data_IF_661685123298
#
_entry.id   IF_661685123298
#
_cell.length_a   1.000
_cell.length_b   1.000
_cell.length_c   1.000
_cell.angle_alpha   90.00
_cell.angle_beta   90.00
_cell.angle_gamma   90.00
#
_symmetry.space_group_name_H-M   'P 1'
#
loop_
_entity.id
_entity.type
_entity.pdbx_description
1 polymer ?
#
# COMPACT_ATOMS: atom_id res chain seq x y z
N UNK A 1 -24.55 18.59 -1.23
CA UNK A 1 -25.33 18.06 -1.44
C UNK A 1 -24.85 16.31 -1.40
N UNK A 2 -25.29 15.61 -0.78
CA UNK A 2 -24.76 14.64 -0.80
C UNK A 2 -24.39 13.15 -2.05
N UNK A 3 -23.62 12.75 -2.51
CA UNK A 3 -23.25 12.67 -3.80
C UNK A 3 -22.71 11.02 -3.61
N UNK A 4 -22.18 10.41 -2.52
CA UNK A 4 -21.85 9.41 -2.20
C UNK A 4 -22.69 8.46 -0.81
N UNK A 5 -22.79 7.14 -0.76
CA UNK A 5 -23.53 6.55 0.10
C UNK A 5 -22.96 6.56 1.44
N UNK A 6 -23.13 7.87 1.99
CA UNK A 6 -22.66 8.20 3.51
C UNK A 6 -24.25 9.28 4.30
N UNK A 7 -23.83 8.79 5.51
CA UNK A 7 -25.07 9.44 6.36
C UNK A 7 -24.44 11.12 6.54
N UNK A 8 -22.95 11.30 7.57
CA UNK A 8 -22.65 12.29 7.38
C UNK A 8 -21.22 12.47 7.28
N UNK A 9 -20.62 13.63 6.95
CA UNK A 9 -19.56 13.99 6.83
C UNK A 9 -18.28 14.06 7.90
N UNK A 10 -18.68 14.29 9.26
CA UNK A 10 -18.06 13.69 10.20
C UNK A 10 -17.86 11.97 10.71
N UNK A 11 -18.29 11.13 10.37
CA UNK A 11 -18.67 9.53 10.72
C UNK A 11 -18.28 8.90 9.67
N UNK A 12 -17.92 9.69 8.34
CA UNK A 12 -17.19 8.51 7.72
C UNK A 12 -15.94 7.59 7.98
N UNK A 13 -15.62 7.77 8.66
CA UNK A 13 -14.59 7.09 9.22
C UNK A 13 -14.64 5.94 9.85
N UNK A 14 -15.04 6.04 11.10
CA UNK A 14 -15.93 5.61 11.67
C UNK A 14 -16.98 4.26 10.96
N UNK A 15 -18.01 5.16 10.66
CA UNK A 15 -18.42 4.37 9.91
C UNK A 15 -18.42 3.06 9.26
N UNK A 16 -17.23 3.32 8.32
CA UNK A 16 -16.02 2.50 7.42
C UNK A 16 -15.73 1.64 8.41
N UNK A 17 -15.01 2.02 9.42
CA UNK A 17 -14.25 0.88 10.09
C UNK A 17 -15.22 -0.23 10.97
N UNK A 18 -16.70 0.25 11.36
CA UNK A 18 -17.69 -0.41 11.75
C UNK A 18 -18.18 -1.43 11.25
N UNK A 19 -18.50 -0.87 9.82
CA UNK A 19 -19.13 -1.71 8.84
C UNK A 19 -17.70 -2.59 8.39
N UNK A 20 -16.98 -2.04 7.80
CA UNK A 20 -15.92 -3.14 7.90
C UNK A 20 -15.29 -4.89 8.85
N UNK A 21 -14.88 -3.94 10.53
CA UNK A 21 -15.00 -5.00 11.52
C UNK A 21 -16.23 -5.92 11.17
N UNK A 22 -17.39 -5.98 10.88
CA UNK A 22 -18.70 -6.34 10.96
C UNK A 22 -18.62 -7.50 9.84
N UNK A 23 -18.38 -6.71 9.30
CA UNK A 23 -18.51 -7.83 7.69
C UNK A 23 -17.17 -8.71 7.95
N UNK A 24 -16.17 -8.61 8.83
CA UNK A 24 -14.87 -9.79 8.68
C UNK A 24 -14.74 -9.88 10.33
N UNK A 25 -15.44 -10.37 11.38
CA UNK A 25 -15.44 -10.12 12.63
C UNK A 25 -14.17 -11.27 13.10
N UNK A 26 -13.95 -12.64 12.20
CA UNK A 26 -13.09 -13.82 12.09
C UNK A 26 -11.54 -13.07 12.26
N UNK A 27 -11.59 -11.66 11.80
CA UNK A 27 -10.51 -11.94 10.95
C UNK A 27 -9.79 -10.47 11.43
N UNK A 28 -10.51 -9.50 12.29
CA UNK A 28 -10.45 -7.74 12.80
C UNK A 28 -11.38 -7.76 13.27
N UNK A 29 -11.01 -6.97 14.61
CA UNK A 29 -11.60 -5.93 15.56
C UNK A 29 -11.13 -4.28 15.32
N UNK A 30 -12.10 -3.96 16.39
CA UNK A 30 -11.32 -2.48 16.96
C UNK A 30 -10.56 -2.97 17.77
N UNK A 31 -9.23 -2.38 18.06
CA UNK A 31 -8.53 -1.85 19.51
C UNK A 31 -8.40 -0.65 20.00
N UNK A 32 -9.32 0.62 19.34
CA UNK A 32 -9.70 1.66 20.22
C UNK A 32 -10.42 2.22 18.83
N UNK A 33 -10.29 3.42 18.88
CA UNK A 33 -10.96 4.89 17.95
C UNK A 33 -9.77 4.42 17.06
N UNK A 34 -10.68 4.57 15.75
CA UNK A 34 -10.06 4.25 14.52
C UNK A 34 -8.66 3.39 14.50
N UNK A 35 -8.61 2.28 15.30
CA UNK A 35 -7.78 1.65 15.14
C UNK A 35 -7.98 -0.15 14.97
N UNK A 36 -7.65 -0.56 13.81
CA UNK A 36 -8.29 -1.62 13.34
C UNK A 36 -6.83 -3.01 13.94
N UNK A 37 -7.55 -3.71 14.77
CA UNK A 37 -6.20 -5.34 14.70
C UNK A 37 -6.93 -6.56 14.58
N UNK A 38 -6.00 -7.32 14.18
CA UNK A 38 -6.45 -8.44 14.02
C UNK A 38 -7.52 -9.13 15.28
N UNK A 39 -8.35 -9.91 15.07
CA UNK A 39 -9.26 -10.78 16.12
C UNK A 39 -8.34 -11.44 16.72
N UNK A 40 -7.39 -12.25 15.99
CA UNK A 40 -6.31 -13.39 16.82
C UNK A 40 -5.47 -12.85 16.93
N UNK A 41 -4.66 -11.92 18.32
CA UNK A 41 -3.65 -12.09 18.57
C UNK A 41 -2.46 -12.76 17.96
N UNK A 42 -1.22 -11.79 17.78
CA UNK A 42 0.02 -12.49 17.28
C UNK A 42 0.64 -12.97 18.78
N UNK A 43 1.26 -14.27 18.83
CA UNK A 43 2.37 -14.65 20.50
C UNK A 43 3.03 -13.33 20.26
N UNK A 44 3.39 -12.57 22.04
CA UNK A 44 4.14 -12.07 22.44
C UNK A 44 5.73 -12.35 22.03
N UNK A 45 6.31 -13.22 21.44
CA UNK A 45 7.47 -13.82 21.21
C UNK A 45 7.87 -13.36 19.61
N UNK A 46 6.80 -12.74 18.88
CA UNK A 46 6.77 -12.52 17.48
C UNK A 46 7.15 -11.21 17.09
N UNK A 47 7.57 -10.34 16.48
CA UNK A 47 7.42 -8.93 15.86
C UNK A 47 5.91 -8.93 15.50
N UNK A 48 5.17 -7.45 16.03
CA UNK A 48 4.42 -6.85 15.71
C UNK A 48 4.23 -5.90 14.16
N UNK A 49 3.78 -6.28 13.37
CA UNK A 49 3.35 -5.66 12.52
C UNK A 49 2.43 -4.34 12.31
N UNK A 50 3.06 -2.86 12.38
CA UNK A 50 1.73 -1.85 12.55
C UNK A 50 2.32 -1.04 11.53
N UNK A 51 0.85 -0.71 10.83
CA UNK A 51 0.84 0.83 9.74
C UNK A 51 -0.09 2.14 10.30
N UNK A 52 0.29 2.94 9.60
CA UNK A 52 -0.94 4.26 9.65
C UNK A 52 -1.15 4.69 8.43
N UNK A 53 -2.12 5.53 8.08
CA UNK A 53 -2.60 6.39 6.98
C UNK A 53 -3.89 6.55 6.87
N UNK A 54 -4.09 7.42 6.14
CA UNK A 54 -5.59 7.88 5.84
C UNK A 54 -6.55 6.92 5.63
N UNK A 55 -8.13 7.26 5.86
CA UNK A 55 -9.11 6.80 5.06
C UNK A 55 -9.29 7.01 3.98
N UNK A 56 -10.29 6.68 2.59
CA UNK A 56 -10.51 7.18 1.79
C UNK A 56 -9.64 6.24 0.19
N UNK A 57 -8.78 5.19 0.89
CA UNK A 57 -8.21 4.79 0.17
C UNK A 57 -8.37 3.32 0.46
N UNK A 58 -9.69 2.61 0.56
CA UNK A 58 -9.93 1.21 1.57
C UNK A 58 -10.07 0.45 0.30
N UNK A 59 -9.61 -1.23 0.27
CA UNK A 59 -9.10 -1.41 1.21
C UNK A 59 -8.37 -1.28 1.95
N UNK A 60 -7.33 -0.51 1.14
CA UNK A 60 -6.39 0.13 2.43
C UNK A 60 -5.90 1.09 3.44
N UNK A 61 -5.53 1.11 4.50
CA UNK A 61 -4.83 -0.43 4.63
C UNK A 61 -5.03 -1.50 5.77
N UNK A 62 -6.16 -1.08 6.33
CA UNK A 62 -6.62 -2.02 7.27
C UNK A 62 -7.73 -3.01 7.11
N UNK A 63 -7.57 -3.37 5.27
CA UNK A 63 -8.28 -4.64 4.70
C UNK A 63 -6.86 -5.50 4.42
N UNK A 64 -5.77 -4.99 4.86
CA UNK A 64 -4.77 -5.82 5.34
C UNK A 64 -4.44 -6.61 6.80
N UNK A 65 -4.78 -5.93 7.55
CA UNK A 65 -4.49 -6.39 8.79
C UNK A 65 -5.16 -7.87 9.21
N UNK A 66 -4.35 -9.11 9.62
CA UNK A 66 -4.51 -10.35 9.65
C UNK A 66 -3.40 -11.06 9.68
N UNK A 67 -3.58 -12.61 9.76
CA UNK A 67 -2.76 -13.20 9.83
C UNK A 67 -1.69 -13.42 8.57
N UNK A 68 -0.37 -13.29 8.98
CA UNK A 68 0.40 -12.97 7.55
C UNK A 68 1.03 -11.96 6.69
N UNK A 69 -0.12 -10.96 7.79
CA UNK A 69 0.38 -9.42 7.46
C UNK A 69 0.79 -8.36 8.44
N UNK A 70 -0.19 -7.52 8.48
CA UNK A 70 -0.53 -6.34 9.43
C UNK A 70 -0.76 -7.17 10.60
N UNK A 71 -0.68 -6.84 11.92
CA UNK A 71 -1.07 -6.79 13.43
C UNK A 71 -1.81 -5.71 13.78
N UNK A 72 -1.82 -4.61 12.80
CA UNK A 72 -2.24 -3.13 13.16
C UNK A 72 -2.38 -2.06 12.12
N UNK A 73 -3.46 -1.73 11.76
CA UNK A 73 -3.58 -0.61 10.76
C UNK A 73 -4.55 0.97 11.69
N UNK A 74 -3.83 2.07 11.94
CA UNK A 74 -4.34 3.12 12.98
C UNK A 74 -4.24 4.06 11.37
N UNK A 75 -5.80 4.50 11.69
CA UNK A 75 -6.62 4.90 10.75
C UNK A 75 -7.21 6.69 10.91
N UNK A 76 -6.03 7.11 9.95
CA UNK A 76 -7.08 8.77 9.98
C UNK A 76 -8.21 9.18 9.34
N UNK A 77 -8.38 10.42 9.18
CA UNK A 77 -9.72 11.22 8.63
C UNK A 77 -9.82 10.94 6.92
N UNK A 78 -10.64 11.26 5.80
CA UNK A 78 -10.16 11.19 4.44
C UNK A 78 -9.11 11.77 4.11
N UNK A 79 -8.24 10.98 3.65
CA UNK A 79 -7.12 11.71 3.14
C UNK A 79 -5.80 12.14 3.63
N UNK A 80 -6.17 12.23 5.27
CA UNK A 80 -5.11 12.75 6.16
C UNK A 80 -4.52 11.65 7.34
N UNK A 81 -3.57 11.71 7.40
CA UNK A 81 -2.53 11.00 8.18
C UNK A 81 -3.27 10.84 10.14
N UNK A 82 -2.92 9.71 10.67
CA UNK A 82 -3.85 10.14 12.09
C UNK A 82 -3.03 11.22 12.88
N UNK A 83 -3.30 11.10 13.79
CA UNK A 83 -2.46 12.27 15.13
C UNK A 83 -1.67 11.48 15.26
N UNK A 84 -0.44 11.40 16.33
CA UNK A 84 0.49 11.03 16.78
C UNK A 84 0.27 10.22 18.12
N UNK A 85 -0.90 10.93 18.65
CA UNK A 85 -1.42 10.46 19.92
C UNK A 85 -2.18 9.10 20.04
N UNK A 86 -3.39 9.43 18.50
CA UNK A 86 -3.57 7.48 17.82
C UNK A 86 -2.40 6.65 17.67
N UNK A 87 -1.75 7.21 16.96
CA UNK A 87 -0.76 6.12 16.55
C UNK A 87 -0.02 5.35 17.86
N UNK A 88 0.65 6.48 18.86
CA UNK A 88 1.20 6.34 20.06
C UNK A 88 0.05 5.13 20.98
N UNK A 89 -1.03 5.38 21.11
CA UNK A 89 -2.16 4.41 21.48
C UNK A 89 -1.90 2.96 21.37
N UNK A 90 -1.84 2.94 19.93
CA UNK A 90 -1.57 1.37 19.11
C UNK A 90 -0.63 0.75 19.88
N UNK A 91 0.75 1.85 19.05
CA UNK A 91 1.92 1.13 19.78
C UNK A 91 2.18 0.63 21.20
N UNK A 92 1.23 1.71 22.28
CA UNK A 92 0.91 0.83 23.78
C UNK A 92 0.35 -0.59 23.42
N UNK A 93 -0.70 -0.56 22.59
CA UNK A 93 -1.32 -1.60 22.39
C UNK A 93 -0.72 -3.20 22.56
N UNK A 94 0.32 -2.43 21.51
CA UNK A 94 1.14 -3.84 21.14
C UNK A 94 2.72 -4.04 21.18
N UNK A 95 2.79 -3.34 22.69
CA UNK A 95 4.43 -3.24 23.58
C UNK A 95 4.75 -4.53 23.36
N UNK A 96 5.80 -5.13 23.44
CA UNK A 96 6.48 -6.54 23.89
C UNK A 96 7.78 -6.42 23.23
N UNK A 97 8.32 -7.79 23.70
CA UNK A 97 10.41 -7.42 24.06
C UNK A 97 10.40 -8.04 22.72
N UNK A 98 10.11 -8.57 21.57
CA UNK A 98 10.58 -8.81 20.38
C UNK A 98 10.01 -7.53 19.36
N UNK A 99 9.58 -6.33 19.39
CA UNK A 99 9.30 -5.35 19.46
C UNK A 99 8.35 -4.94 18.27
N UNK A 100 8.28 -3.74 17.80
CA UNK A 100 7.12 -3.42 17.15
C UNK A 100 8.22 -2.95 15.67
N UNK A 101 8.00 -3.33 14.49
CA UNK A 101 7.64 -2.76 13.04
C UNK A 101 6.54 -1.92 12.81
N UNK A 102 7.31 -0.25 12.22
CA UNK A 102 6.23 0.49 12.00
C UNK A 102 6.41 0.33 10.72
N UNK A 103 5.79 0.47 10.02
CA UNK A 103 5.36 0.64 8.16
C UNK A 103 4.96 1.43 8.19
N UNK A 104 5.64 3.18 7.48
CA UNK A 104 5.25 4.37 6.89
C UNK A 104 5.49 4.46 5.62
N UNK A 105 4.47 5.00 5.02
CA UNK A 105 3.83 5.47 3.87
C UNK A 105 4.78 6.66 3.80
N UNK A 106 5.80 7.27 3.12
CA UNK A 106 6.40 8.32 2.68
C UNK A 106 5.83 9.22 2.25
N UNK A 107 4.72 9.78 3.28
CA UNK A 107 3.86 11.21 3.05
C UNK A 107 4.77 11.81 4.04
N UNK A 108 4.10 13.58 3.80
CA UNK A 108 4.93 14.11 5.18
C UNK A 108 3.95 13.90 6.22
N UNK A 109 2.51 13.71 5.98
CA UNK A 109 2.05 13.86 7.41
C UNK A 109 2.33 12.53 8.12
N UNK A 110 2.24 11.17 7.26
CA UNK A 110 1.93 9.81 8.20
C UNK A 110 3.88 10.13 8.80
N UNK A 111 4.93 10.50 7.93
CA UNK A 111 6.22 10.87 8.34
C UNK A 111 5.90 11.72 9.92
N UNK A 112 5.44 12.54 9.97
CA UNK A 112 5.49 13.47 10.88
C UNK A 112 4.65 13.12 12.01
N UNK A 113 3.63 11.92 11.58
CA UNK A 113 2.64 11.40 13.03
C UNK A 113 3.92 10.48 13.36
N UNK A 114 4.28 9.57 12.32
CA UNK A 114 5.49 8.31 12.82
C UNK A 114 6.27 8.89 13.72
N UNK A 115 7.20 9.84 13.49
CA UNK A 115 8.20 10.61 14.33
C UNK A 115 7.73 10.77 15.61
N UNK A 116 6.80 11.55 15.97
CA UNK A 116 6.30 12.30 16.90
C UNK A 116 5.61 11.03 17.99
N UNK A 117 5.36 10.18 17.58
CA UNK A 117 4.46 8.91 17.68
C UNK A 117 6.14 8.41 18.37
N UNK A 118 7.11 7.88 17.98
CA UNK A 118 8.55 7.41 17.92
C UNK A 118 8.82 7.82 19.26
N UNK A 119 9.02 9.11 19.32
CA UNK A 119 9.50 9.52 20.39
C UNK A 119 8.84 9.23 22.14
N UNK A 120 7.46 9.18 21.80
CA UNK A 120 6.10 8.85 22.75
C UNK A 120 6.63 7.16 23.24
N UNK A 121 7.27 6.64 22.44
CA UNK A 121 7.14 5.17 22.31
C UNK A 121 8.39 5.30 23.05
N UNK A 122 9.64 5.62 22.81
CA UNK A 122 10.99 5.60 23.37
C UNK A 122 11.27 6.19 24.57
N UNK A 123 10.25 7.10 25.01
CA UNK A 123 10.03 7.44 26.52
C UNK A 123 9.68 6.44 27.51
N UNK A 124 7.86 5.57 26.43
CA UNK A 124 7.82 4.60 26.79
C UNK A 124 8.41 3.29 27.15
N UNK A 125 9.51 2.99 27.03
CA UNK A 125 10.29 1.86 26.69
C UNK A 125 9.21 0.93 25.79
N UNK A 126 9.13 1.40 24.98
CA UNK A 126 8.68 0.17 23.31
C UNK A 126 9.83 0.36 22.25
N UNK A 127 10.52 -0.82 22.61
CA UNK A 127 10.81 -1.23 21.30
C UNK A 127 10.38 -0.79 20.17
N UNK A 128 10.95 -0.07 18.85
CA UNK A 128 10.21 0.55 17.98
C UNK A 128 11.42 0.58 16.70
N UNK A 129 11.13 0.26 15.55
CA UNK A 129 11.27 -0.03 14.49
C UNK A 129 10.86 1.06 13.25
N UNK A 130 11.21 1.76 12.60
CA UNK A 130 10.88 2.19 11.58
C UNK A 130 11.09 1.84 10.16
N UNK A 131 10.38 1.65 9.01
CA UNK A 131 10.07 0.89 7.70
C UNK A 131 9.81 2.18 6.55
N UNK A 132 9.88 2.86 6.00
CA UNK A 132 9.68 3.79 4.91
C UNK A 132 9.43 2.80 3.75
N UNK A 133 8.36 3.10 3.10
CA UNK A 133 8.09 3.11 1.86
C UNK A 133 8.42 3.96 0.46
N UNK A 134 8.82 4.36 -0.26
CA UNK A 134 8.82 5.13 -1.02
C UNK A 134 9.41 4.81 -2.79
N UNK A 135 8.52 3.99 -3.06
CA UNK A 135 8.19 3.08 -4.00
C UNK A 135 7.83 4.04 -5.70
N UNK A 136 7.40 5.05 -5.37
CA UNK A 136 6.75 6.06 -6.32
C UNK A 136 7.69 6.34 -7.20
N UNK A 137 8.08 6.05 -8.46
CA UNK A 137 9.01 6.89 -9.50
C UNK A 137 8.92 8.09 -10.21
N UNK A 138 7.95 8.10 -9.78
CA UNK A 138 7.14 9.63 -10.83
C UNK A 138 7.81 10.75 -10.72
N UNK A 139 8.37 11.14 -9.34
CA UNK A 139 9.45 12.46 -9.39
C UNK A 139 10.69 12.14 -10.50
N UNK A 140 10.86 10.82 -10.77
CA UNK A 140 11.78 10.95 -11.68
C UNK A 140 12.38 9.59 -11.01
N UNK A 141 13.96 9.06 -12.03
CA UNK A 141 13.96 7.48 -12.28
C UNK A 141 15.79 7.83 -11.08
N UNK A 142 16.41 8.84 -10.83
CA UNK A 142 17.36 9.40 -10.24
C UNK A 142 16.91 10.19 -8.89
N UNK A 143 15.76 10.19 -8.63
CA UNK A 143 15.37 10.87 -7.13
C UNK A 143 15.93 10.10 -5.80
N UNK A 144 16.40 10.77 -4.93
CA UNK A 144 16.48 10.12 -3.81
C UNK A 144 15.42 9.34 -2.86
N UNK A 145 15.53 8.51 -2.68
CA UNK A 145 14.19 7.57 -1.92
C UNK A 145 13.67 8.11 -0.59
N UNK A 146 14.18 9.20 0.45
CA UNK A 146 13.82 9.97 0.69
C UNK A 146 12.38 10.97 0.35
N UNK A 147 13.14 11.38 -1.15
CA UNK A 147 11.83 12.25 -1.83
C UNK A 147 10.96 11.99 -2.75
N UNK A 148 10.60 10.13 -2.41
CA UNK A 148 9.50 9.28 -2.84
C UNK A 148 8.88 9.39 -2.11
N UNK A 149 7.51 9.40 -2.58
CA UNK A 149 6.23 9.02 -2.17
C UNK A 149 6.50 7.44 -1.90
N UNK A 150 5.62 6.66 -0.95
CA UNK A 150 4.98 5.34 -0.96
C UNK A 150 3.42 5.35 -1.85
N UNK A 151 3.32 3.83 -2.30
CA UNK A 151 1.90 3.96 -2.53
C UNK A 151 1.56 2.69 -2.84
N UNK A 152 1.04 1.65 -3.74
CA UNK A 152 0.57 0.52 -3.39
C UNK A 152 0.93 -0.78 -3.20
N UNK A 153 2.45 -0.21 -4.04
CA UNK A 153 4.01 -1.35 -3.72
C UNK A 153 3.96 -1.56 -2.19
N UNK A 154 3.71 -0.82 -1.04
CA UNK A 154 3.41 -1.08 0.54
C UNK A 154 2.48 -2.25 0.81
N UNK A 155 1.98 -2.73 -0.18
CA UNK A 155 1.03 -4.03 0.05
C UNK A 155 1.52 -5.69 -0.02
N UNK A 156 2.30 -5.85 -1.16
CA UNK A 156 3.38 -7.06 -0.99
C UNK A 156 4.18 -7.06 -0.76
N UNK A 157 5.00 -5.71 0.25
CA UNK A 157 5.94 -5.80 1.53
C UNK A 157 4.75 -5.74 2.86
N UNK A 158 3.64 -5.53 2.85
CA UNK A 158 3.02 -6.04 4.21
C UNK A 158 3.19 -7.98 4.02
N UNK A 159 2.65 -7.78 3.11
CA UNK A 159 2.51 -9.71 3.04
C UNK A 159 4.13 -10.43 3.39
N UNK A 160 5.38 -9.60 2.34
CA UNK A 160 6.58 -10.52 3.03
C UNK A 160 6.63 -10.27 4.51
N UNK A 161 6.97 -8.80 4.96
CA UNK A 161 7.43 -9.00 6.57
C UNK A 161 6.57 -9.57 7.35
N UNK A 162 4.85 -9.80 6.91
CA UNK A 162 4.31 -9.74 7.92
C UNK A 162 4.15 -11.60 8.25
N UNK A 163 4.61 -12.24 6.90
CA UNK A 163 5.09 -13.82 6.52
C UNK A 163 6.70 -13.98 7.50
N UNK A 164 7.23 -13.01 7.48
CA UNK A 164 8.20 -13.75 8.34
C UNK A 164 8.13 -13.22 9.48
N UNK A 165 7.51 -12.49 9.76
CA UNK A 165 7.31 -12.08 11.70
C UNK A 165 6.20 -13.21 12.41
N UNK A 166 5.83 -13.95 11.03
CA UNK A 166 4.76 -15.02 11.30
C UNK A 166 5.42 -16.31 11.43
N UNK A 167 6.64 -16.07 11.06
CA UNK A 167 7.85 -17.24 11.05
C UNK A 167 8.61 -16.99 12.16
N UNK A 168 8.56 -16.12 13.32
CA UNK A 168 9.61 -16.01 13.79
C UNK A 168 10.46 -15.03 14.14
N UNK A 169 11.12 -14.70 12.83
CA UNK A 169 12.02 -13.88 12.49
C UNK A 169 12.31 -12.88 13.58
N UNK A 170 13.12 -12.10 13.70
CA UNK A 170 13.65 -10.95 14.58
C UNK A 170 13.49 -9.53 14.05
N UNK A 171 13.72 -9.20 14.50
CA UNK A 171 13.00 -7.20 14.26
C UNK A 171 14.02 -6.83 12.85
N UNK A 172 15.47 -7.08 13.09
CA UNK A 172 16.50 -6.82 12.68
C UNK A 172 16.24 -7.76 10.93
N UNK A 173 16.05 -8.92 11.13
CA UNK A 173 16.29 -9.73 9.60
C UNK A 173 15.04 -9.24 9.14
N UNK A 174 13.54 -8.95 9.99
CA UNK A 174 12.32 -8.36 9.20
C UNK A 174 12.43 -7.25 8.81
N UNK A 175 13.59 -6.05 9.00
CA UNK A 175 13.48 -4.85 8.67
C UNK A 175 14.46 -4.89 7.78
N UNK A 176 15.59 -6.04 7.45
CA UNK A 176 16.87 -6.02 6.12
C UNK A 176 15.73 -6.53 4.85
N UNK A 177 14.56 -7.68 5.32
CA UNK A 177 14.19 -8.77 4.06
C UNK A 177 13.28 -7.69 3.56
N UNK A 178 13.01 -6.55 4.39
CA UNK A 178 11.62 -4.80 3.89
C UNK A 178 12.41 -4.44 3.58
N UNK A 179 13.66 -3.78 3.97
CA UNK A 179 14.85 -2.92 2.87
C UNK A 179 15.31 -3.25 1.48
N UNK A 180 15.51 -4.85 1.94
CA UNK A 180 15.45 -5.41 0.40
C UNK A 180 14.76 -5.16 -0.50
N UNK A 181 13.32 -5.54 -0.08
CA UNK A 181 12.37 -5.50 -1.31
C UNK A 181 12.12 -4.20 -1.90
N UNK A 182 12.07 -3.10 -0.62
CA UNK A 182 11.61 -1.66 -1.12
C UNK A 182 12.84 -1.01 -1.94
N UNK A 183 14.07 -1.99 -1.98
CA UNK A 183 14.95 -1.08 -3.05
C UNK A 183 14.63 -1.83 -4.22
N UNK A 184 13.80 -3.03 -4.07
CA UNK A 184 13.67 -4.03 -5.41
C UNK A 184 12.38 -4.10 -6.29
N UNK A 185 11.37 -2.88 -5.76
CA UNK A 185 9.53 -2.39 -6.07
C UNK A 185 9.89 -0.95 -6.55
N UNK A 186 9.26 -0.85 -7.72
CA UNK A 186 8.85 0.73 -8.07
C UNK A 186 7.22 0.49 -8.54
N UNK A 187 6.98 1.88 -7.91
CA UNK A 187 5.33 2.24 -8.80
C UNK A 187 5.09 3.09 -9.29
N UNK A 188 4.16 3.50 -10.43
CA UNK A 188 3.25 4.53 -10.99
C UNK A 188 2.32 4.88 -11.49
N UNK A 189 1.72 5.41 -10.89
CA UNK A 189 0.48 5.75 -11.47
C UNK A 189 -0.17 6.19 -12.13
N UNK A 190 -0.84 6.50 -12.88
CA UNK A 190 -1.75 7.20 -13.85
C UNK A 190 -3.27 7.42 -13.67
N UNK A 191 -3.51 7.95 -14.42
CA UNK A 191 -5.17 9.07 -13.88
C UNK A 191 -5.10 9.49 -14.98
N UNK A 192 -7.02 9.48 -15.53
CA UNK A 192 -7.66 10.07 -16.65
C UNK A 192 -8.60 10.78 -16.38
N UNK A 193 -9.27 10.75 -15.15
CA UNK A 193 -10.25 11.46 -14.17
C UNK A 193 -10.21 11.54 -12.58
N UNK A 194 -10.02 12.60 -11.88
CA UNK A 194 -10.15 12.68 -10.76
C UNK A 194 -11.52 12.21 -10.02
N UNK A 195 -10.53 12.33 -8.68
CA UNK A 195 -11.99 11.71 -7.33
C UNK A 195 -12.42 12.63 -6.80
N UNK A 196 -13.67 12.78 -6.00
CA UNK A 196 -14.11 13.79 -5.45
C UNK A 196 -14.04 13.80 -4.19
N UNK A 197 -14.13 14.25 -3.43
CA UNK A 197 -13.55 14.22 -1.71
C UNK A 197 -14.89 14.21 -1.11
N UNK A 198 -15.14 13.11 -0.15
CA UNK A 198 -16.25 12.71 0.34
C UNK A 198 -17.02 13.61 1.14
N UNK A 199 -15.92 14.25 2.13
CA UNK A 199 -16.48 15.58 2.91
C UNK A 199 -16.82 16.67 2.31
N UNK A 200 -16.46 17.38 1.15
CA UNK A 200 -16.62 18.76 1.12
C UNK A 200 -17.22 18.68 -0.50
N UNK A 201 -16.93 17.31 -1.22
CA UNK A 201 -17.74 17.56 -2.33
C UNK A 201 -16.44 18.17 -3.77
N UNK A 202 -15.31 18.71 -3.75
CA UNK A 202 -14.17 19.14 -3.59
C UNK A 202 -13.81 18.41 -5.05
N UNK A 203 -13.56 18.64 -6.03
CA UNK A 203 -12.28 17.59 -6.86
C UNK A 203 -11.24 17.64 -6.30
N UNK A 204 -10.11 16.74 -6.10
CA UNK A 204 -9.00 16.93 -5.46
C UNK A 204 -7.77 17.23 -6.94
N UNK A 205 -8.04 16.86 -7.89
CA UNK A 205 -7.42 17.53 -8.94
C UNK A 205 -8.08 17.81 -10.31
N UNK A 206 -7.76 18.52 -11.59
CA UNK A 206 -7.99 18.71 -12.50
C UNK A 206 -7.43 18.37 -13.66
N UNK A 207 -8.47 17.24 -14.52
CA UNK A 207 -7.57 16.79 -15.34
C UNK A 207 -8.97 16.81 -16.61
N UNK A 208 -8.51 17.61 -17.54
CA UNK A 208 -8.95 18.12 -18.87
C UNK A 208 -9.20 16.54 -19.39
N UNK A 209 -11.05 16.50 -20.01
CA UNK A 209 -11.22 15.22 -21.05
C UNK A 209 -10.09 15.43 -22.11
N UNK A 210 -9.79 13.77 -22.19
CA UNK A 210 -8.73 13.40 -23.28
C UNK A 210 -7.83 13.14 -22.63
N UNK A 211 -7.12 13.37 -21.84
CA UNK A 211 -6.10 13.97 -21.26
C UNK A 211 -5.62 12.85 -20.18
N UNK A 212 -4.76 12.26 -20.05
CA UNK A 212 -4.00 12.27 -18.58
C UNK A 212 -2.69 11.95 -18.22
N UNK A 213 -2.83 11.90 -16.84
CA UNK A 213 -1.66 12.42 -16.25
C UNK A 213 -1.06 11.08 -15.34
N UNK A 214 0.46 10.88 -16.13
CA UNK A 214 1.44 9.94 -15.68
C UNK A 214 2.03 10.36 -14.35
N UNK A 215 1.90 9.61 -13.17
CA UNK A 215 2.25 9.94 -11.77
C UNK A 215 1.71 10.77 -10.74
N UNK A 216 0.21 10.91 -11.34
CA UNK A 216 -0.56 11.42 -10.20
C UNK A 216 -0.47 11.09 -8.75
N UNK A 217 -0.13 11.35 -7.45
CA UNK A 217 -0.43 10.68 -6.15
C UNK A 217 -1.79 10.67 -6.30
N UNK A 218 -1.62 9.95 -4.81
CA UNK A 218 -3.17 9.37 -4.22
C UNK A 218 -3.67 10.61 -3.71
N UNK A 219 -3.30 11.82 -3.18
CA UNK A 219 -4.16 13.02 -2.84
C UNK A 219 -4.06 14.19 -4.48
N UNK A 220 -3.82 13.67 -5.68
CA UNK A 220 -3.81 14.55 -6.22
C UNK A 220 -2.58 15.22 -6.68
N UNK A 221 -1.47 14.89 -6.30
CA UNK A 221 -0.48 16.02 -6.19
C UNK A 221 0.14 15.29 -7.88
N UNK A 222 0.71 16.22 -8.30
CA UNK A 222 1.62 16.15 -9.44
C UNK A 222 2.66 15.23 -9.56
N UNK A 223 2.79 14.43 -11.06
CA UNK A 223 3.49 13.87 -11.18
C UNK A 223 4.44 13.84 -12.33
N UNK A 224 4.57 12.87 -13.33
CA UNK A 224 5.26 13.15 -14.31
C UNK A 224 4.83 13.94 -15.41
N UNK A 225 4.01 14.36 -15.95
CA UNK A 225 2.81 15.35 -16.43
C UNK A 225 2.09 14.79 -17.38
N UNK A 226 0.90 15.90 -17.88
CA UNK A 226 0.06 15.64 -18.89
C UNK A 226 0.55 15.12 -20.50
N UNK A 227 -0.44 14.53 -20.23
CA UNK A 227 -0.36 14.01 -22.03
C UNK A 227 -2.03 13.31 -22.48
N UNK A 228 -2.31 13.91 -24.12
CA UNK A 228 -3.36 12.84 -24.08
C UNK A 228 -3.46 11.43 -24.02
N UNK A 229 -4.76 11.20 -23.82
CA UNK A 229 -4.87 9.72 -23.75
C UNK A 229 -4.76 8.66 -25.03
N UNK A 230 -3.71 7.93 -24.95
CA UNK A 230 -3.36 7.42 -26.18
C UNK A 230 -3.96 5.79 -25.97
N UNK A 231 -3.40 4.53 -26.54
CA UNK A 231 -4.02 3.23 -26.62
C UNK A 231 -3.50 3.23 -25.37
N UNK A 232 -4.46 1.69 -24.55
CA UNK A 232 -3.96 1.13 -23.42
C UNK A 232 -2.51 -0.13 -23.33
N UNK A 233 -1.95 -0.21 -25.15
CA UNK A 233 -1.28 -0.38 -24.84
C UNK A 233 -0.05 -0.25 -25.20
N UNK A 234 -0.06 1.42 -25.61
CA UNK A 234 0.84 2.70 -25.47
C UNK A 234 0.61 3.04 -23.87
N UNK A 235 0.22 3.15 -23.27
CA UNK A 235 0.13 3.57 -21.38
C UNK A 235 0.75 2.20 -21.01
N UNK A 236 0.69 1.15 -21.23
CA UNK A 236 1.20 0.07 -20.62
C UNK A 236 2.60 0.00 -21.02
N UNK A 237 3.15 -0.09 -22.44
CA UNK A 237 4.50 -0.26 -22.95
C UNK A 237 5.13 1.26 -21.86
N UNK A 238 5.04 2.35 -21.80
CA UNK A 238 5.45 3.83 -21.56
C UNK A 238 5.75 3.31 -19.79
N UNK A 239 4.54 2.81 -19.37
CA UNK A 239 4.58 2.82 -17.93
C UNK A 239 5.73 1.74 -17.54
N UNK A 240 5.37 0.59 -18.10
CA UNK A 240 5.77 -0.54 -17.48
C UNK A 240 7.57 -0.71 -18.23
N UNK A 241 8.37 0.45 -18.91
CA UNK A 241 9.28 0.48 -19.45
C UNK A 241 10.36 1.46 -18.80
N UNK A 242 9.31 2.64 -18.28
CA UNK A 242 9.76 3.31 -17.23
C UNK A 242 10.17 2.60 -15.99
N UNK A 243 9.54 1.78 -15.74
CA UNK A 243 9.48 0.52 -13.97
C UNK A 243 10.93 -0.29 -14.16
N UNK A 244 11.07 -0.91 -15.96
CA UNK A 244 11.95 -1.73 -15.81
C UNK A 244 13.21 -0.73 -16.30
N UNK A 245 13.26 0.09 -16.63
CA UNK A 245 14.75 1.17 -16.70
C UNK A 245 14.92 1.63 -15.04
N UNK A 246 13.88 1.75 -14.05
CA UNK A 246 14.39 1.84 -12.82
C UNK A 246 14.77 0.62 -11.99
N UNK A 247 14.27 -0.54 -11.87
CA UNK A 247 14.48 -1.95 -11.31
C UNK A 247 15.15 -2.69 -12.27
N UNK A 248 15.98 -2.45 -13.34
CA UNK A 248 17.02 -3.11 -14.41
C UNK A 248 17.23 -4.51 -14.35
N UNK A 249 15.52 -5.43 -14.22
CA UNK A 249 15.15 -6.41 -14.22
C UNK A 249 16.54 -7.15 -15.21
N UNK A 250 17.21 -8.56 -15.02
CA UNK A 250 17.96 -9.04 -15.83
C UNK A 250 16.87 -10.05 -16.69
N UNK A 251 17.08 -10.75 -17.43
CA UNK A 251 16.83 -12.19 -18.02
C UNK A 251 17.08 -13.40 -17.32
N UNK A 252 16.02 -13.73 -17.05
CA UNK A 252 15.80 -14.74 -15.84
C UNK A 252 15.51 -14.14 -14.28
N UNK A 253 15.51 -13.27 -14.20
CA UNK A 253 14.99 -12.55 -12.56
C UNK A 253 13.55 -12.86 -12.54
N UNK A 254 13.15 -12.72 -11.60
CA UNK A 254 11.76 -13.04 -10.84
C UNK A 254 10.69 -12.07 -10.65
N UNK A 255 9.95 -11.49 -11.12
CA UNK A 255 8.96 -10.27 -10.54
C UNK A 255 7.73 -10.45 -10.20
N UNK A 256 7.27 -9.87 -9.61
CA UNK A 256 5.71 -9.68 -9.60
C UNK A 256 5.36 -8.55 -10.19
N UNK A 257 3.74 -8.59 -10.85
CA UNK A 257 3.27 -7.21 -11.74
C UNK A 257 1.90 -7.39 -11.41
N UNK A 258 1.66 -6.47 -10.59
CA UNK A 258 0.39 -6.17 -10.10
C UNK A 258 -0.54 -4.90 -10.94
N UNK A 259 -1.24 -5.02 -11.12
CA UNK A 259 -2.25 -3.42 -11.31
C UNK A 259 -3.24 -3.50 -10.86
N UNK A 260 -3.12 -2.38 -9.80
CA UNK A 260 -3.89 -1.69 -8.41
C UNK A 260 -4.55 -0.62 -9.19
N UNK A 261 -6.08 -1.46 -9.59
CA UNK A 261 -7.00 0.17 -9.78
C UNK A 261 -7.16 1.22 -8.78
N UNK A 262 -7.72 1.86 -9.16
CA UNK A 262 -7.84 3.14 -7.91
C UNK A 262 -9.43 3.35 -7.73
N UNK A 263 -9.94 3.10 -7.72
CA UNK A 263 -11.77 2.83 -7.81
C UNK A 263 -12.63 3.17 -8.98
N UNK A 264 -12.28 3.47 -10.51
CA UNK A 264 -13.40 3.51 -11.41
C UNK A 264 -12.77 2.83 -12.34
N UNK A 265 -11.58 2.39 -12.38
CA UNK A 265 -10.71 1.58 -13.77
C UNK A 265 -11.35 0.42 -13.74
N UNK A 266 -12.10 -0.53 -14.58
CA UNK A 266 -12.70 -1.71 -15.03
C UNK A 266 -11.99 -2.61 -14.78
N UNK A 267 -12.14 -4.15 -14.18
CA UNK A 267 -11.25 -5.25 -14.26
C UNK A 267 -10.90 -5.57 -16.06
N UNK A 268 -11.75 -5.40 -16.66
CA UNK A 268 -11.64 -5.66 -18.24
C UNK A 268 -10.50 -4.20 -18.80
N UNK A 269 -10.57 -3.23 -18.38
CA UNK A 269 -9.48 -1.89 -19.03
C UNK A 269 -7.99 -2.73 -18.25
N UNK A 270 -7.26 -3.01 -16.70
CA UNK A 270 -6.90 -3.05 -16.16
C UNK A 270 -6.13 -4.65 -16.67
N UNK A 271 -6.98 -5.53 -17.11
CA UNK A 271 -6.90 -6.89 -17.68
C UNK A 271 -5.75 -6.42 -19.12
N UNK A 272 -6.35 -5.36 -19.74
CA UNK A 272 -5.46 -5.16 -21.17
C UNK A 272 -4.29 -4.70 -20.90
N UNK A 273 -4.15 -3.35 -19.83
CA UNK A 273 -3.14 -3.00 -19.33
C UNK A 273 -1.72 -4.12 -19.08
N UNK A 274 -2.31 -5.18 -18.26
CA UNK A 274 -1.60 -5.87 -17.07
C UNK A 274 -1.44 -6.83 -18.95
N UNK A 275 -1.80 -7.73 -19.60
CA UNK A 275 -1.73 -8.52 -20.85
C UNK A 275 -0.16 -7.56 -21.74
N UNK A 276 -0.54 -6.44 -22.10
CA UNK A 276 0.35 -5.91 -22.10
C UNK A 276 1.65 -5.94 -21.27
N UNK A 277 2.02 -4.99 -20.48
CA UNK A 277 2.85 -5.77 -19.65
C UNK A 277 3.39 -6.40 -19.58
N UNK A 278 2.51 -7.84 -19.30
CA UNK A 278 3.40 -8.65 -19.29
C UNK A 278 3.76 -9.66 -20.70
N UNK A 279 3.47 -9.32 -21.70
CA UNK A 279 3.85 -9.81 -22.89
C UNK A 279 5.68 -8.88 -23.16
N UNK A 280 5.74 -7.56 -22.52
CA UNK A 280 6.86 -6.94 -22.62
C UNK A 280 7.96 -7.53 -21.52
N UNK A 281 7.61 -8.41 -20.30
CA UNK A 281 8.29 -8.92 -19.18
C UNK A 281 8.68 -10.23 -19.82
N UNK A 282 7.69 -10.40 -21.02
CA UNK A 282 8.30 -12.28 -21.48
C UNK A 282 9.40 -12.10 -22.74
N UNK A 283 8.92 -11.28 -23.17
CA UNK A 283 9.57 -10.88 -24.69
C UNK A 283 11.48 -10.67 -23.79
N UNK A 284 11.16 -9.81 -22.53
CA UNK A 284 12.64 -9.51 -22.28
C UNK A 284 13.41 -10.68 -21.78
N UNK A 285 12.48 -12.01 -21.18
CA UNK A 285 13.21 -13.01 -20.80
C UNK A 285 12.71 -13.19 -19.62
N UNK A 286 12.29 -12.25 -18.72
CA UNK A 286 11.78 -12.04 -16.76
C UNK A 286 10.60 -12.71 -16.66
N UNK A 287 10.98 -13.63 -15.38
CA UNK A 287 10.19 -14.40 -15.40
C UNK A 287 9.01 -14.00 -13.99
N UNK A 288 7.61 -13.66 -14.71
CA UNK A 288 6.60 -13.28 -14.18
C UNK A 288 6.25 -14.31 -12.59
N UNK A 289 6.35 -14.52 -11.73
CA UNK A 289 6.09 -15.31 -10.40
C UNK A 289 4.97 -15.24 -9.94
N UNK A 290 4.67 -13.75 -9.75
CA UNK A 290 3.10 -13.60 -9.34
C UNK A 290 2.51 -11.99 -9.90
N UNK A 291 1.51 -12.70 -10.28
CA UNK A 291 0.81 -11.42 -10.67
C UNK A 291 -0.93 -11.09 -10.73
N UNK A 292 -1.39 -9.79 -10.09
CA UNK A 292 -2.58 -9.19 -9.81
C UNK A 292 -3.20 -8.45 -10.59
N UNK A 293 -4.59 -8.16 -10.61
CA UNK A 293 -5.23 -7.71 -10.89
C UNK A 293 -6.22 -6.65 -10.17
N UNK A 294 -6.35 -5.72 -9.28
CA UNK A 294 -7.44 -6.10 -8.21
C UNK A 294 -7.35 -4.51 -7.62
N UNK A 295 -7.91 -4.18 -6.76
CA UNK A 295 -8.09 -3.25 -6.09
C UNK A 295 -7.43 -3.55 -4.59
N UNK A 296 -5.90 -2.95 -4.68
CA UNK A 296 -5.55 -3.15 -3.57
C UNK A 296 -5.41 -1.39 -2.51
N UNK A 297 -5.32 -0.36 -2.83
CA UNK A 297 -4.53 0.68 -2.54
C UNK A 297 -6.05 1.77 -3.93
N UNK A 298 -6.72 2.23 -3.47
CA UNK A 298 -7.96 3.22 -3.98
C UNK A 298 -7.90 4.78 -3.68
N UNK A 299 -8.35 5.42 -4.86
CA UNK A 299 -8.57 7.03 -4.63
C UNK A 299 -10.11 7.69 -4.97
N UNK A 300 -11.09 7.26 -3.85
CA UNK A 300 -12.19 6.76 -4.07
C UNK A 300 -12.82 6.51 -5.43
N UNK A 301 -13.36 7.30 -5.95
CA UNK A 301 -14.01 6.83 -7.65
C UNK A 301 -12.85 7.77 -8.79
N UNK A 302 -11.67 7.47 -8.32
CA UNK A 302 -10.51 8.30 -9.28
C UNK A 302 -10.36 7.12 -10.59
N UNK A 303 -10.88 7.81 -12.11
CA UNK A 303 -10.16 7.11 -12.94
C UNK A 303 -8.71 6.52 -13.20
N UNK A 304 -8.22 5.53 -13.14
CA UNK A 304 -6.93 5.37 -13.57
C UNK A 304 -6.61 4.32 -12.64
N UNK A 305 -5.10 3.98 -12.44
CA UNK A 305 -4.24 3.10 -11.96
C UNK A 305 -3.23 3.02 -11.77
N UNK A 306 -2.59 1.99 -10.43
CA UNK A 306 -1.04 1.94 -10.13
C UNK A 306 -0.67 0.27 -11.28
N UNK A 307 0.77 0.55 -11.59
CA UNK A 307 1.35 -0.17 -12.07
C UNK A 307 2.94 -0.95 -10.97
N UNK A 308 2.79 -1.64 -10.76
CA UNK A 308 3.82 -1.84 -9.40
C UNK A 308 4.58 -3.26 -10.27
N UNK A 309 5.52 -3.06 -10.03
CA UNK A 309 7.29 -4.35 -10.56
C UNK A 309 7.42 -4.47 -9.40
N UNK A 310 8.16 -5.50 -9.05
CA UNK A 310 9.09 -5.69 -7.93
C UNK A 310 9.54 -7.17 -8.28
N UNK A 311 11.21 -6.88 -8.38
CA UNK A 311 12.51 -7.70 -8.39
C UNK A 311 12.11 -8.95 -7.16
N UNK A 312 12.03 -10.11 -7.61
CA UNK A 312 11.80 -11.02 -6.26
C UNK A 312 13.17 -11.88 -5.92
N UNK A 313 13.64 -12.00 -4.42
CA UNK A 313 14.75 -13.12 -4.28
C UNK A 313 13.88 -14.62 -4.22
N UNK A 314 14.78 -15.33 -3.17
CA UNK A 314 14.12 -16.48 -3.25
C UNK A 314 13.42 -16.30 -1.94
N UNK A 315 13.76 -15.78 -1.04
CA UNK A 315 13.01 -15.12 0.31
C UNK A 315 12.01 -14.25 0.44
N UNK A 316 12.12 -13.95 -0.66
CA UNK A 316 10.66 -12.82 -1.10
C UNK A 316 9.67 -13.89 -2.27
N UNK A 317 9.82 -14.53 -2.52
CA UNK A 317 9.09 -15.67 -3.67
C UNK A 317 8.98 -16.02 -2.30
N UNK A 318 9.58 -17.15 -1.46
CA UNK A 318 8.88 -17.91 -0.49
C UNK A 318 7.96 -16.92 0.77
N UNK A 319 8.08 -15.95 1.01
CA UNK A 319 7.28 -15.13 1.76
C UNK A 319 5.88 -14.56 1.08
N UNK A 320 6.13 -13.95 -0.15
CA UNK A 320 5.19 -13.85 -0.96
C UNK A 320 4.15 -14.89 -0.86
N UNK A 321 4.45 -16.09 -1.66
CA UNK A 321 3.77 -16.63 -2.71
C UNK A 321 3.03 -17.91 -1.72
N UNK A 322 4.69 -19.01 -1.10
CA UNK A 322 4.32 -20.10 -0.05
C UNK A 322 3.85 -19.60 1.34
N UNK A 323 4.23 -18.61 2.06
CA UNK A 323 3.74 -18.21 3.08
C UNK A 323 2.23 -18.27 3.33
N UNK A 324 1.74 -18.71 4.37
CA UNK A 324 -0.05 -18.52 4.70
C UNK A 324 -0.39 -16.81 5.16
N UNK A 325 -1.56 -16.27 4.37
CA UNK A 325 -2.16 -14.92 5.26
C UNK A 325 -3.40 -15.51 5.07
N UNK A 326 -3.83 -14.72 6.17
CA UNK A 326 -5.49 -14.60 6.14
C UNK A 326 -6.11 -13.27 6.52
N UNK A 327 -5.88 -12.22 5.98
CA UNK A 327 -6.01 -10.96 6.10
C UNK A 327 -8.01 -10.78 4.97
N UNK A 328 -8.93 -9.88 5.27
CA UNK A 328 -9.45 -9.61 4.65
C UNK A 328 -9.53 -9.69 3.28
N UNK A 329 -8.64 -8.90 2.35
CA UNK A 329 -8.45 -8.51 1.47
C UNK A 329 -6.71 -9.21 0.64
N UNK A 330 -6.20 -10.20 2.03
CA UNK A 330 -5.44 -10.79 0.84
C UNK A 330 -5.11 -12.21 1.79
N UNK A 331 -5.62 -13.48 1.55
CA UNK A 331 -5.82 -14.51 1.46
C UNK A 331 -4.78 -15.58 0.59
N UNK A 332 -4.11 -15.95 1.03
CA UNK A 332 -3.41 -17.09 0.76
C UNK A 332 -2.99 -18.24 1.68
N UNK A 333 -3.83 -20.00 1.16
CA UNK A 333 -3.40 -20.59 1.92
C UNK A 333 -2.55 -21.14 2.36
N UNK A 334 -1.10 -20.57 1.31
CA UNK A 334 0.03 -21.46 1.37
C UNK A 334 -0.21 -22.58 1.09
N UNK A 335 1.49 -23.10 0.20
CA UNK A 335 1.83 -24.42 -0.77
C UNK A 335 2.71 -25.34 0.31
#
# INVERSE_FOLDING_TARGET
MITKFINSTNDITRETLEGYVMAFPDKVKLGGENIVVRSKAKSLDKVAIVTLGGSGHEPALSGFVGEGMLDCSVVGDIFAAPGAQRLFQALQLFKRDAGILLVVLNHSGDVMSANMASQLAERAGIKLVKLFTHEDISAGLDVPDEDRRGLAGCIPLYKIIGAAAEQGKSIDEIFEIGERFNQQVATLAVAMRSCTHPQNGATIAELPEGEIEIGMGQHGEGGGGRQMLTSADDVATQMISLLMRKLQPAKGDKVLLYINGVGATTHMEMSIVFRKAAMILADAGIELVDGKITELLTVQEQAGFQMILGKLDADHVELLKNASSNAPYWVNIGQ
#
